data_IF_468058507873
#
_entry.id   IF_468058507873
#
_cell.length_a   1.000
_cell.length_b   1.000
_cell.length_c   1.000
_cell.angle_alpha   90.00
_cell.angle_beta   90.00
_cell.angle_gamma   90.00
#
_symmetry.space_group_name_H-M   'P 1'
#
loop_
_entity.id
_entity.type
_entity.pdbx_description
1 polymer ?
#
# COMPACT_ATOMS: atom_id res chain seq x y z
N UNK A 1 37.91 -1.97 -3.68
CA UNK A 1 37.96 -2.57 -4.94
C UNK A 1 36.45 -2.42 -5.43
N UNK A 2 36.33 -1.87 -6.43
CA UNK A 2 34.62 -1.79 -7.11
C UNK A 2 34.42 -2.75 -7.73
N UNK A 3 33.51 -3.31 -7.82
CA UNK A 3 32.51 -4.02 -8.85
C UNK A 3 31.33 -3.98 -8.95
N UNK A 4 31.05 -2.58 -9.57
CA UNK A 4 29.94 -2.59 -10.35
C UNK A 4 29.44 -2.48 -10.75
N UNK A 5 28.46 -4.14 -11.24
CA UNK A 5 27.81 -4.46 -12.45
C UNK A 5 27.08 -3.69 -13.17
N UNK A 6 28.05 -2.66 -14.25
CA UNK A 6 27.03 -1.96 -14.99
C UNK A 6 25.89 -2.82 -15.90
N UNK A 7 25.42 -3.98 -15.69
CA UNK A 7 24.46 -4.38 -16.49
C UNK A 7 22.76 -3.74 -16.15
N UNK A 8 22.05 -3.04 -16.91
CA UNK A 8 21.08 -2.13 -16.98
C UNK A 8 20.15 -3.57 -16.22
N UNK A 9 19.85 -2.68 -15.11
CA UNK A 9 18.70 -3.60 -14.08
C UNK A 9 17.95 -4.17 -14.95
N UNK A 10 17.79 -5.95 -15.56
CA UNK A 10 16.49 -6.52 -15.54
C UNK A 10 15.52 -6.24 -14.96
N UNK A 11 14.31 -5.88 -14.97
CA UNK A 11 13.14 -5.34 -14.45
C UNK A 11 12.73 -6.58 -13.55
N UNK A 12 12.70 -5.91 -12.28
CA UNK A 12 12.26 -7.06 -11.02
C UNK A 12 13.54 -7.87 -10.71
N UNK A 13 14.92 -7.48 -11.21
CA UNK A 13 15.79 -8.49 -10.23
C UNK A 13 16.90 -7.62 -9.63
N UNK A 14 17.24 -8.16 -8.59
CA UNK A 14 18.07 -7.57 -7.18
C UNK A 14 19.01 -8.42 -7.03
N UNK A 15 20.39 -8.08 -6.39
CA UNK A 15 21.12 -9.29 -6.26
C UNK A 15 20.97 -9.37 -4.81
N UNK A 16 21.17 -10.62 -3.82
CA UNK A 16 20.54 -10.80 -2.07
C UNK A 16 21.18 -10.12 -1.55
N UNK A 17 22.93 -9.76 -2.10
CA UNK A 17 23.30 -8.79 -0.88
C UNK A 17 23.00 -6.95 -1.25
N UNK A 18 22.40 -7.19 -2.09
CA UNK A 18 21.81 -5.58 -1.76
C UNK A 18 20.01 -5.61 -1.04
N UNK A 19 19.61 -6.61 -1.61
CA UNK A 19 18.21 -7.20 -0.49
C UNK A 19 18.42 -6.69 0.51
N UNK A 20 19.52 -7.84 1.19
CA UNK A 20 19.74 -8.14 2.53
C UNK A 20 20.43 -6.70 3.26
N UNK A 21 21.22 -5.63 2.03
CA UNK A 21 21.20 -4.33 3.08
C UNK A 21 20.42 -3.37 2.98
N UNK A 22 19.26 -3.60 2.36
CA UNK A 22 18.04 -3.00 1.87
C UNK A 22 17.34 -3.35 3.48
N UNK A 23 17.50 -4.82 3.66
CA UNK A 23 16.32 -4.95 4.85
C UNK A 23 17.23 -4.78 5.94
N UNK A 24 18.56 -4.79 6.27
CA UNK A 24 19.34 -4.41 7.37
C UNK A 24 19.36 -3.02 7.69
N UNK A 25 19.07 -2.12 6.90
CA UNK A 25 19.16 -1.01 7.12
C UNK A 25 18.25 -0.52 7.83
N UNK A 26 17.01 -0.75 7.28
CA UNK A 26 15.50 -0.18 7.54
C UNK A 26 15.18 -0.75 9.10
N UNK A 27 15.71 -2.40 9.02
CA UNK A 27 15.55 -3.01 10.62
C UNK A 27 16.62 -1.97 11.48
N UNK A 28 17.87 -1.81 11.14
CA UNK A 28 19.34 -1.70 12.17
C UNK A 28 18.65 0.25 12.09
N UNK A 29 18.17 1.00 11.43
CA UNK A 29 17.65 2.39 11.42
C UNK A 29 16.12 3.05 12.57
N UNK A 30 14.98 2.75 11.13
CA UNK A 30 13.51 3.04 11.11
C UNK A 30 13.08 2.23 12.18
N UNK A 31 12.81 0.94 11.77
CA UNK A 31 12.28 0.12 12.87
C UNK A 31 13.17 0.16 14.46
N UNK A 32 14.28 0.34 14.43
CA UNK A 32 14.88 0.42 15.90
C UNK A 32 14.42 1.91 16.89
N UNK A 33 14.41 3.32 15.76
CA UNK A 33 13.43 4.15 16.00
C UNK A 33 12.09 3.94 16.74
N UNK A 34 11.30 3.17 15.52
CA UNK A 34 10.39 3.17 16.09
C UNK A 34 9.70 2.39 17.39
N UNK A 35 10.52 0.99 17.31
CA UNK A 35 10.31 -0.14 18.46
C UNK A 35 10.48 1.01 19.88
N UNK A 36 11.48 2.01 20.01
CA UNK A 36 12.31 2.44 20.92
C UNK A 36 11.52 3.43 21.27
N UNK A 37 10.99 4.05 20.52
CA UNK A 37 10.37 5.63 20.70
C UNK A 37 8.74 5.04 21.50
N UNK A 38 8.09 4.25 20.37
CA UNK A 38 6.70 3.92 20.75
C UNK A 38 6.68 2.52 22.10
N UNK A 39 8.11 2.00 22.15
CA UNK A 39 7.78 0.68 23.21
C UNK A 39 7.06 -0.25 22.52
N UNK A 40 7.13 -1.00 21.37
CA UNK A 40 6.39 -1.97 20.43
C UNK A 40 7.11 -2.91 19.67
N UNK A 41 6.97 -3.85 19.50
CA UNK A 41 7.40 -4.64 18.48
C UNK A 41 6.74 -4.78 17.07
N UNK A 42 7.26 -3.77 16.01
CA UNK A 42 6.26 -3.34 15.13
C UNK A 42 6.99 -4.65 14.10
N UNK A 43 6.26 -4.46 12.79
CA UNK A 43 6.29 -5.24 11.91
C UNK A 43 7.55 -4.58 10.99
N UNK A 44 8.13 -5.94 10.52
CA UNK A 44 9.21 -5.30 9.18
C UNK A 44 9.20 -5.76 8.02
N UNK A 45 8.04 -6.55 7.61
CA UNK A 45 7.55 -6.92 6.53
C UNK A 45 5.97 -7.29 6.83
N UNK A 46 5.56 -6.94 5.21
CA UNK A 46 4.16 -7.37 4.79
C UNK A 46 3.96 -8.25 3.73
N UNK A 47 3.49 -9.30 4.00
CA UNK A 47 3.56 -10.82 3.10
C UNK A 47 1.42 -10.47 2.84
N UNK A 48 1.55 -10.74 1.28
CA UNK A 48 0.66 -11.10 0.82
C UNK A 48 1.22 -12.52 -0.10
N UNK A 49 -0.62 -13.53 -0.10
CA UNK A 49 -0.17 -14.53 -1.09
C UNK A 49 -0.64 -14.10 -2.17
N UNK A 50 0.45 -14.54 -3.22
CA UNK A 50 0.30 -13.66 -4.61
C UNK A 50 -1.01 -14.47 -5.44
N UNK A 51 -1.51 -15.31 -4.93
CA UNK A 51 -3.37 -15.24 -5.68
C UNK A 51 -4.72 -14.15 -4.79
N UNK A 52 -4.42 -13.73 -3.80
CA UNK A 52 -4.67 -12.33 -3.84
C UNK A 52 -4.16 -11.02 -4.05
N UNK A 53 -3.00 -10.92 -4.23
CA UNK A 53 -2.56 -9.79 -4.76
C UNK A 53 -2.94 -9.89 -6.45
N UNK A 54 -2.70 -11.00 -6.68
CA UNK A 54 -3.35 -11.07 -8.14
C UNK A 54 -4.53 -11.05 -8.40
N UNK A 55 -5.55 -11.52 -7.81
CA UNK A 55 -6.44 -10.69 -7.73
C UNK A 55 -7.07 -9.49 -7.60
N UNK A 56 -6.29 -9.07 -6.49
CA UNK A 56 -6.45 -7.15 -6.55
C UNK A 56 -6.06 -6.56 -7.98
N UNK A 57 -5.06 -6.69 -8.55
CA UNK A 57 -4.66 -5.89 -9.73
C UNK A 57 -5.56 -6.39 -10.65
N UNK A 58 -5.84 -7.49 -10.39
CA UNK A 58 -7.37 -8.01 -11.94
C UNK A 58 -8.63 -7.07 -11.80
N UNK A 59 -8.98 -6.81 -10.10
CA UNK A 59 -9.98 -6.38 -9.86
C UNK A 59 -9.75 -4.79 -10.75
N UNK A 60 -8.69 -4.01 -10.33
CA UNK A 60 -7.91 -2.93 -10.52
C UNK A 60 -8.31 -2.84 -11.86
N UNK A 61 -7.93 -3.78 -12.84
CA UNK A 61 -7.80 -3.65 -14.49
C UNK A 61 -9.01 -3.73 -15.21
N UNK A 62 -10.02 -4.32 -14.09
CA UNK A 62 -11.15 -4.99 -14.24
C UNK A 62 -12.45 -3.06 -14.01
N UNK A 63 -11.71 -3.07 -13.16
CA UNK A 63 -12.50 -1.09 -12.45
C UNK A 63 -12.62 -0.23 -13.20
N UNK A 64 -10.87 -0.35 -13.66
CA UNK A 64 -10.53 0.99 -14.09
C UNK A 64 -10.90 1.07 -15.68
N UNK A 65 -11.23 -0.32 -16.36
CA UNK A 65 -11.41 0.00 -17.55
C UNK A 65 -13.33 0.17 -17.81
N UNK A 66 -14.34 -0.14 -16.77
CA UNK A 66 -15.29 0.70 -16.40
C UNK A 66 -15.54 2.26 -16.66
N UNK A 67 -14.66 2.44 -15.39
CA UNK A 67 -14.36 3.71 -14.92
C UNK A 67 -14.15 4.80 -16.26
N UNK A 68 -12.73 4.59 -16.86
CA UNK A 68 -12.45 4.94 -18.40
C UNK A 68 -12.17 4.09 -19.15
N UNK A 69 -12.74 3.69 -20.60
CA UNK A 69 -12.89 2.76 -21.26
C UNK A 69 -11.84 2.97 -22.20
N UNK A 70 -10.61 4.38 -22.02
CA UNK A 70 -9.93 4.88 -23.05
C UNK A 70 -8.49 4.68 -22.14
N UNK A 71 -8.23 4.02 -20.56
CA UNK A 71 -7.56 3.59 -19.75
C UNK A 71 -6.67 2.17 -20.55
N UNK A 72 -5.31 2.52 -20.73
CA UNK A 72 -4.67 1.31 -20.74
C UNK A 72 -3.84 0.68 -19.81
N UNK A 73 -3.53 -0.35 -19.85
CA UNK A 73 -2.70 -1.28 -18.70
C UNK A 73 -1.30 -0.21 -18.26
N UNK A 74 -1.04 0.26 -19.04
CA UNK A 74 0.19 0.83 -19.28
C UNK A 74 -0.19 2.42 -18.33
N UNK A 75 -1.51 3.26 -18.05
CA UNK A 75 -1.63 4.00 -17.23
C UNK A 75 -1.93 3.52 -16.11
N UNK A 76 -2.11 2.12 -15.72
CA UNK A 76 -2.41 1.99 -14.47
C UNK A 76 -1.28 1.68 -13.84
N UNK A 77 -1.72 1.78 -12.28
CA UNK A 77 -0.54 1.48 -10.72
C UNK A 77 -1.23 0.79 -9.84
N UNK A 78 -0.01 0.86 -8.58
CA UNK A 78 -0.41 0.44 -7.77
C UNK A 78 0.27 1.28 -6.53
N UNK A 79 -0.13 2.40 -6.05
CA UNK A 79 0.55 2.64 -4.70
C UNK A 79 0.23 2.43 -3.50
N UNK A 80 1.89 2.25 -3.07
CA UNK A 80 2.00 1.99 -1.20
C UNK A 80 1.74 2.87 -0.79
N UNK A 81 0.80 2.85 0.13
CA UNK A 81 0.76 4.13 1.43
C UNK A 81 1.60 3.09 2.78
N UNK A 82 2.39 3.91 3.27
CA UNK A 82 3.03 3.48 4.49
C UNK A 82 1.54 4.07 5.59
N UNK A 83 1.30 3.18 6.34
CA UNK A 83 0.68 2.87 7.12
C UNK A 83 0.68 2.91 8.80
N UNK A 84 -0.16 3.12 9.08
CA UNK A 84 -0.54 2.40 11.37
C UNK A 84 -1.69 1.84 11.27
N UNK A 85 -2.17 1.18 11.96
CA UNK A 85 -3.11 0.30 12.43
C UNK A 85 -3.93 1.28 13.76
N UNK A 86 -4.78 1.43 13.90
CA UNK A 86 -5.62 2.47 14.68
C UNK A 86 -4.83 2.06 16.40
N UNK A 87 -4.87 2.59 17.39
CA UNK A 87 -4.65 1.90 18.43
C UNK A 87 -5.73 1.58 18.93
N UNK A 88 -5.61 0.68 20.31
CA UNK A 88 -6.80 -0.27 20.49
C UNK A 88 -7.67 0.60 21.34
N UNK A 89 -7.45 1.82 21.53
CA UNK A 89 -8.51 2.66 22.10
C UNK A 89 -9.15 3.15 21.07
N UNK A 90 -8.82 3.66 20.09
CA UNK A 90 -9.60 3.49 18.23
C UNK A 90 -10.14 2.50 17.76
N UNK A 91 -10.31 1.40 18.07
CA UNK A 91 -10.05 0.49 17.14
C UNK A 91 -11.46 -0.05 16.30
N UNK A 92 -12.48 0.56 16.85
CA UNK A 92 -14.14 0.43 16.31
C UNK A 92 -13.84 0.91 14.76
N UNK A 93 -12.75 2.15 14.33
CA UNK A 93 -13.01 2.52 13.26
C UNK A 93 -12.43 1.43 12.62
N UNK A 94 -11.71 -0.05 12.69
CA UNK A 94 -11.77 -1.10 12.14
C UNK A 94 -12.69 -2.08 11.94
N UNK A 95 -13.95 -1.51 12.19
CA UNK A 95 -15.34 -2.70 12.00
C UNK A 95 -15.70 -2.91 10.97
N UNK A 96 -15.33 -2.07 9.78
CA UNK A 96 -15.44 -2.71 8.67
C UNK A 96 -14.58 -4.04 7.63
N UNK A 97 -13.33 -3.62 8.46
CA UNK A 97 -12.05 -4.67 8.03
C UNK A 97 -11.59 -5.02 9.31
N UNK A 98 -12.56 -6.27 9.71
CA UNK A 98 -11.83 -7.11 11.10
C UNK A 98 -10.22 -7.42 11.02
N UNK A 99 -9.45 -7.23 11.02
CA UNK A 99 -8.07 -7.88 12.16
C UNK A 99 -7.46 -7.99 13.13
N UNK A 100 -6.90 -8.79 13.07
CA UNK A 100 -6.44 -9.03 14.85
C UNK A 100 -5.91 -8.20 15.80
N UNK A 101 -6.64 -7.81 16.88
CA UNK A 101 -6.52 -6.45 17.49
C UNK A 101 -5.01 -6.65 17.90
N UNK A 102 -4.19 -7.79 18.02
CA UNK A 102 -2.69 -7.17 18.31
C UNK A 102 -1.30 -7.11 17.43
N UNK A 103 -2.18 -6.15 16.37
CA UNK A 103 -1.82 -5.35 15.48
C UNK A 103 -1.95 -3.76 15.73
N UNK A 104 -2.96 -3.94 16.45
CA UNK A 104 -3.04 -2.18 16.60
C UNK A 104 -1.66 -1.86 17.18
N UNK A 105 -1.55 -0.26 16.66
CA UNK A 105 -0.26 0.21 16.12
C UNK A 105 0.74 0.19 15.40
N UNK A 106 0.33 -1.11 15.14
CA UNK A 106 1.56 -1.56 14.11
C UNK A 106 1.74 -0.88 12.51
N UNK A 107 2.72 -0.31 12.33
CA UNK A 107 2.84 -0.50 10.40
C UNK A 107 1.98 -1.24 9.56
N UNK A 108 1.56 -0.69 8.65
CA UNK A 108 1.15 -1.31 7.55
C UNK A 108 1.40 -0.81 6.44
N UNK A 109 0.82 -1.46 5.14
CA UNK A 109 0.55 -0.53 3.90
C UNK A 109 -0.73 -0.63 3.41
N UNK A 110 -1.32 0.00 2.79
CA UNK A 110 -2.39 0.16 1.81
C UNK A 110 -2.15 0.41 0.51
N UNK A 111 -2.70 -0.29 -0.35
CA UNK A 111 -2.65 -0.56 -1.76
C UNK A 111 -3.78 0.00 -2.26
N UNK A 112 -3.43 1.19 -2.99
CA UNK A 112 -4.50 1.90 -3.77
C UNK A 112 -4.03 2.35 -5.07
N UNK A 113 -5.13 2.04 -5.98
CA UNK A 113 -5.16 1.75 -7.62
C UNK A 113 -4.76 3.65 -7.99
N UNK A 114 -3.74 3.57 -8.93
CA UNK A 114 -3.76 5.03 -9.98
C UNK A 114 -3.74 4.51 -11.15
N UNK A 115 -4.26 5.37 -11.69
CA UNK A 115 -4.57 5.73 -13.25
C UNK A 115 -3.43 6.69 -13.14
N UNK A 116 -2.68 7.36 -14.86
CA UNK A 116 -2.09 8.22 -15.65
C UNK A 116 -3.18 9.72 -15.82
N UNK A 117 -2.94 10.41 -15.34
CA UNK A 117 -4.08 11.60 -16.13
C UNK A 117 -2.58 12.84 -16.42
N UNK A 118 -3.15 13.74 -17.22
CA UNK A 118 -2.39 15.18 -18.01
C UNK A 118 -3.03 16.67 -16.46
N UNK A 119 -1.99 16.64 -15.93
CA UNK A 119 -2.69 17.82 -15.06
C UNK A 119 -3.10 19.05 -16.07
N UNK A 120 -3.49 20.13 -15.15
CA UNK A 120 -3.73 21.42 -15.64
C UNK A 120 -2.54 22.15 -16.40
N UNK A 121 -1.10 21.58 -16.42
CA UNK A 121 0.50 22.16 -16.63
C UNK A 121 0.95 21.37 -17.93
N UNK A 122 -0.14 20.48 -18.35
CA UNK A 122 0.41 19.47 -19.01
C UNK A 122 1.10 18.23 -19.29
N UNK A 123 1.49 17.95 -17.81
CA UNK A 123 2.46 16.74 -17.09
C UNK A 123 1.85 15.40 -16.51
N UNK A 124 2.47 14.46 -17.21
CA UNK A 124 1.43 13.10 -16.47
C UNK A 124 1.98 13.13 -15.09
N UNK A 125 0.44 12.78 -14.62
CA UNK A 125 0.55 12.23 -13.34
C UNK A 125 -0.09 10.65 -13.01
N UNK A 126 0.58 10.14 -11.86
CA UNK A 126 -0.01 9.13 -11.72
C UNK A 126 -1.24 9.37 -10.25
N UNK A 127 -2.53 9.17 -10.34
CA UNK A 127 -3.50 10.16 -9.72
C UNK A 127 -3.98 8.83 -8.85
N UNK A 128 -4.31 8.74 -7.30
CA UNK A 128 -4.93 7.68 -6.66
C UNK A 128 -6.30 7.82 -7.44
N UNK A 129 -7.18 6.74 -7.80
CA UNK A 129 -8.26 6.64 -7.92
C UNK A 129 -9.88 5.95 -7.57
N UNK A 130 -10.49 5.94 -7.16
CA UNK A 130 -11.44 4.71 -6.62
C UNK A 130 -12.44 4.44 -7.82
N UNK A 131 -11.81 3.00 -8.37
CA UNK A 131 -12.69 2.62 -9.39
C UNK A 131 -14.36 2.02 -9.35
N UNK A 132 -14.70 2.01 -8.63
CA UNK A 132 -16.05 2.19 -7.98
C UNK A 132 -16.90 3.42 -7.53
N UNK A 133 -16.04 4.57 -7.73
CA UNK A 133 -16.55 5.63 -8.17
C UNK A 133 -18.08 5.79 -9.26
N UNK A 134 -19.03 6.07 -9.20
CA UNK A 134 -19.69 6.22 -10.51
C UNK A 134 -19.14 7.18 -11.33
N UNK A 135 -19.71 7.40 -12.44
CA UNK A 135 -19.08 8.74 -13.12
C UNK A 135 -19.27 10.17 -13.16
N UNK A 136 -20.01 10.17 -12.29
CA UNK A 136 -19.97 11.83 -11.41
C UNK A 136 -18.94 12.20 -10.81
N UNK A 137 -17.48 11.99 -10.86
CA UNK A 137 -16.37 12.75 -10.39
C UNK A 137 -16.22 12.85 -9.38
N UNK A 138 -16.32 12.13 -8.05
CA UNK A 138 -15.78 12.54 -6.56
C UNK A 138 -14.22 12.46 -6.77
N UNK A 139 -13.72 11.78 -7.37
CA UNK A 139 -11.91 11.66 -7.18
C UNK A 139 -11.85 11.39 -5.84
N UNK A 140 -10.82 10.85 -5.74
CA UNK A 140 -10.20 10.14 -4.08
C UNK A 140 -9.76 11.35 -3.54
N UNK A 141 -10.64 12.39 -2.62
CA UNK A 141 -10.53 12.88 -1.92
C UNK A 141 -10.49 13.22 -0.37
N UNK A 142 -8.81 12.05 -0.30
CA UNK A 142 -8.94 12.08 1.26
C UNK A 142 -8.73 13.30 1.95
N UNK A 143 -8.28 14.39 1.06
CA UNK A 143 -7.58 15.77 1.67
C UNK A 143 -9.04 16.79 1.86
N UNK A 144 -10.35 16.38 1.63
CA UNK A 144 -11.73 17.07 1.77
C UNK A 144 -12.69 16.66 2.84
N UNK A 145 -12.54 15.54 3.46
CA UNK A 145 -13.53 15.63 4.73
C UNK A 145 -13.35 16.26 6.11
N UNK A 146 -13.06 17.71 5.54
CA UNK A 146 -13.93 18.59 6.73
C UNK A 146 -14.55 19.80 6.42
N UNK A 147 -16.06 18.79 6.00
CA UNK A 147 -16.33 19.94 6.10
C UNK A 147 -18.42 19.31 5.94
N UNK A 148 -19.01 19.05 6.48
CA UNK A 148 -20.51 18.91 6.99
C UNK A 148 -21.22 18.35 6.13
N UNK A 149 -21.08 17.08 6.90
CA UNK A 149 -22.34 15.85 6.68
C UNK A 149 -23.66 16.43 5.53
N UNK A 150 -23.88 15.29 4.76
CA UNK A 150 -25.07 14.30 4.21
C UNK A 150 -24.82 13.19 3.38
N UNK A 151 -25.13 12.19 3.70
CA UNK A 151 -26.28 11.03 3.17
C UNK A 151 -25.16 9.94 4.23
N UNK A 152 -25.73 8.71 4.06
CA UNK A 152 -25.46 7.62 4.25
C UNK A 152 -24.54 7.63 2.64
N UNK A 153 -23.33 7.87 2.71
CA UNK A 153 -22.38 7.50 1.59
C UNK A 153 -21.90 6.13 1.33
N UNK A 154 -22.18 5.17 0.44
CA UNK A 154 -21.50 3.99 0.54
C UNK A 154 -19.95 4.16 0.35
N UNK A 155 -19.30 3.78 1.51
CA UNK A 155 -18.49 3.64 1.86
C UNK A 155 -16.89 2.61 1.10
N UNK A 156 -17.56 1.85 -0.01
CA UNK A 156 -16.77 1.49 -1.18
C UNK A 156 -15.67 2.02 -1.80
N UNK A 157 -14.29 1.54 -1.85
CA UNK A 157 -13.25 2.18 -2.57
C UNK A 157 -12.49 0.78 -2.44
N UNK A 158 -12.01 0.87 -3.56
CA UNK A 158 -10.66 0.14 -3.70
C UNK A 158 -9.66 0.47 -3.23
N UNK A 159 -9.38 -0.39 -1.90
CA UNK A 159 -8.05 -0.21 -1.25
C UNK A 159 -7.74 -1.68 -0.51
N UNK A 160 -6.69 -2.21 -0.22
CA UNK A 160 -6.48 -3.26 0.44
C UNK A 160 -4.85 -3.02 1.00
N UNK A 161 -5.13 -3.87 2.27
CA UNK A 161 -4.11 -3.68 3.09
C UNK A 161 -3.83 -5.03 4.30
N UNK A 162 -4.63 -6.47 3.78
CA UNK A 162 -4.58 -7.20 4.57
C UNK A 162 -3.73 -8.31 4.33
N UNK A 163 -2.36 -7.63 3.99
CA UNK A 163 -1.07 -8.55 4.33
C UNK A 163 -0.85 -9.23 5.82
N UNK A 164 -0.31 -10.41 6.17
CA UNK A 164 0.52 -10.40 7.09
C UNK A 164 1.26 -9.99 7.40
N UNK A 165 1.13 -8.75 8.74
CA UNK A 165 2.12 -8.75 9.46
C UNK A 165 3.08 -9.75 10.28
N UNK A 166 4.52 -9.37 9.56
CA UNK A 166 5.28 -10.16 9.98
C UNK A 166 6.24 -9.72 10.81
N UNK A 167 5.76 -9.93 12.70
CA UNK A 167 6.56 -9.66 13.56
C UNK A 167 8.57 -9.94 13.45
N UNK A 168 9.35 -9.71 14.80
CA UNK A 168 10.67 -10.45 14.64
C UNK A 168 10.81 -11.72 14.76
N UNK A 169 9.55 -11.94 15.58
CA UNK A 169 9.64 -13.66 16.17
C UNK A 169 7.94 -14.79 15.20
N UNK A 170 8.23 -14.68 13.97
CA UNK A 170 8.20 -15.68 13.36
C UNK A 170 9.20 -16.20 12.40
N UNK A 171 10.45 -17.45 12.73
CA UNK A 171 11.33 -17.74 12.08
C UNK A 171 11.28 -18.57 11.22
N UNK A 172 9.91 -19.01 10.80
CA UNK A 172 9.36 -20.09 9.66
C UNK A 172 9.48 -19.58 8.28
N UNK A 173 10.71 -19.37 7.33
CA UNK A 173 9.97 -19.19 6.16
C UNK A 173 11.00 -17.96 5.80
N UNK A 174 11.34 -16.90 6.64
CA UNK A 174 12.17 -15.65 6.27
C UNK A 174 13.70 -16.42 5.86
N UNK A 175 14.09 -15.73 5.10
CA UNK A 175 15.38 -16.22 4.11
C UNK A 175 16.72 -14.76 4.39
N UNK A 176 16.04 -13.51 5.49
CA UNK A 176 16.52 -12.56 5.41
C UNK A 176 16.22 -11.79 6.27
#
# INVERSE_FOLDING_TARGET
MNTESNNPLQPGTMSNSLIQALIDNYRQTHLNVINTALGIDDAHSIWFDLPKLKNFIANIEAEATKANPDASTEDLGVRFYYATYPKQENWSIMDSHPVPIEYAGRHTLVMVPTLKKTNETGELIDYDFNPFQSTEGKSFALANKSAKGMGEDDDTSLGENNGILVPPKAPLGQSF
#
